data_IF_259534107379
#
_entry.id   IF_259534107379
#
_cell.length_a   1.000
_cell.length_b   1.000
_cell.length_c   1.000
_cell.angle_alpha   90.00
_cell.angle_beta   90.00
_cell.angle_gamma   90.00
#
_symmetry.space_group_name_H-M   'P 1'
#
loop_
_entity.id
_entity.type
_entity.pdbx_description
1 polymer ?
#
# COMPACT_ATOMS: atom_id res chain seq x y z
N UNK A 1 -5.32 13.52 13.49
CA UNK A 1 -3.44 12.38 13.30
C UNK A 1 -4.13 11.23 13.00
N UNK A 2 -4.04 10.51 11.40
CA UNK A 2 -4.37 9.45 11.49
C UNK A 2 -3.33 8.07 12.54
N UNK A 3 -4.35 6.98 12.85
CA UNK A 3 -4.07 5.75 14.03
C UNK A 3 -2.13 5.90 12.95
N UNK A 4 -1.08 5.58 13.96
CA UNK A 4 -0.14 4.74 13.54
C UNK A 4 -0.15 3.54 14.10
N UNK A 5 -0.72 2.49 13.34
CA UNK A 5 -0.50 0.94 13.71
C UNK A 5 0.40 0.56 14.13
N UNK A 6 2.03 1.29 13.94
CA UNK A 6 3.35 0.58 13.82
C UNK A 6 3.75 1.06 14.89
N UNK A 7 3.63 2.31 15.60
CA UNK A 7 4.08 2.69 16.99
C UNK A 7 4.58 1.61 17.34
N UNK A 8 5.75 1.68 18.20
CA UNK A 8 6.77 0.97 18.90
C UNK A 8 6.76 -0.73 18.33
N UNK A 9 6.53 -0.95 17.18
CA UNK A 9 6.88 -2.07 16.69
C UNK A 9 8.23 -2.14 16.13
N UNK A 10 8.64 -3.45 15.40
CA UNK A 10 9.90 -3.46 14.94
C UNK A 10 9.73 -3.64 13.21
N UNK A 11 8.82 -3.66 12.75
CA UNK A 11 8.44 -2.94 11.50
C UNK A 11 8.82 -1.40 11.17
N UNK A 12 8.18 -0.71 12.30
CA UNK A 12 9.01 1.00 12.58
C UNK A 12 10.35 0.98 12.39
N UNK A 13 11.37 0.01 13.45
CA UNK A 13 12.50 0.36 13.46
C UNK A 13 13.08 -0.37 12.03
N UNK A 14 13.01 -1.15 11.55
CA UNK A 14 13.29 -1.24 10.27
C UNK A 14 12.64 -0.66 9.22
N UNK A 15 11.90 0.33 9.20
CA UNK A 15 11.36 1.39 8.17
C UNK A 15 12.10 2.36 8.52
N UNK A 16 12.16 2.94 9.64
CA UNK A 16 13.23 3.84 10.02
C UNK A 16 14.75 3.61 9.79
N UNK A 17 15.41 2.36 9.20
CA UNK A 17 17.11 2.28 8.67
C UNK A 17 17.17 2.17 7.69
N UNK A 18 15.52 2.43 6.51
CA UNK A 18 15.59 2.30 5.15
C UNK A 18 16.47 3.49 4.98
N UNK A 19 17.01 3.67 3.86
CA UNK A 19 18.04 5.11 3.37
C UNK A 19 16.91 5.32 2.65
N UNK A 20 16.56 6.59 2.65
CA UNK A 20 15.83 7.44 1.73
C UNK A 20 16.02 6.94 0.03
N UNK A 21 17.28 6.57 -0.46
CA UNK A 21 17.42 6.06 -1.87
C UNK A 21 17.30 4.77 -2.06
N UNK A 22 16.60 4.00 -0.82
CA UNK A 22 16.75 2.41 -1.00
C UNK A 22 15.05 2.46 -1.11
N UNK A 23 14.07 3.24 -0.81
CA UNK A 23 12.75 2.91 -0.34
C UNK A 23 12.59 3.07 -1.72
N UNK A 24 12.60 2.94 -2.80
CA UNK A 24 12.35 3.01 -4.10
C UNK A 24 12.18 1.83 -4.35
N UNK A 25 13.14 1.10 -4.16
CA UNK A 25 13.34 -0.68 -4.45
C UNK A 25 12.54 -1.40 -3.89
N UNK A 26 11.65 -1.14 -2.29
CA UNK A 26 10.66 -2.09 -2.03
C UNK A 26 9.05 -1.34 -3.14
N UNK A 27 8.82 -0.75 -4.06
CA UNK A 27 7.89 -0.10 -4.83
C UNK A 27 6.85 -1.54 -5.11
N UNK A 28 7.68 -2.28 -6.12
CA UNK A 28 7.20 -4.05 -6.67
C UNK A 28 6.65 -4.57 -5.23
N UNK A 29 7.00 -4.57 -4.03
CA UNK A 29 6.81 -5.28 -3.14
C UNK A 29 5.64 -5.14 -2.19
N UNK A 30 5.77 -3.89 -2.29
CA UNK A 30 4.21 -2.78 -1.64
C UNK A 30 2.85 -3.17 -2.61
N UNK A 31 3.54 -2.78 -4.01
CA UNK A 31 2.20 -3.03 -5.33
C UNK A 31 1.39 -4.38 -4.81
N UNK A 32 2.56 -5.50 -4.79
CA UNK A 32 2.06 -7.48 -4.66
C UNK A 32 1.79 -7.06 -3.01
N UNK A 33 1.85 -6.30 -2.06
CA UNK A 33 0.37 -6.32 -0.44
C UNK A 33 -0.49 -6.17 -0.95
N UNK A 34 -0.71 -4.55 -1.44
CA UNK A 34 -1.85 -4.09 -1.72
C UNK A 34 -2.57 -4.58 -2.71
N UNK A 35 -2.24 -5.81 -3.61
CA UNK A 35 -2.97 -6.14 -4.67
C UNK A 35 -4.01 -7.60 -4.04
N UNK A 36 -2.76 -8.00 -2.80
CA UNK A 36 -3.59 -8.75 -2.03
C UNK A 36 -4.31 -8.64 -1.16
N UNK A 37 -4.92 -7.38 -0.32
CA UNK A 37 -5.93 -7.29 -0.17
C UNK A 37 -6.85 -6.80 -1.01
N UNK A 38 -6.57 -6.51 -1.76
CA UNK A 38 -7.84 -5.98 -3.04
C UNK A 38 -8.17 -7.77 -3.80
N UNK A 39 -7.24 -8.54 -3.79
CA UNK A 39 -8.16 -9.71 -4.13
C UNK A 39 -9.24 -10.69 -2.88
N UNK A 40 -8.59 -10.30 -1.43
CA UNK A 40 -9.26 -10.50 -0.71
C UNK A 40 -10.68 -9.92 -0.24
N UNK A 41 -10.71 -8.49 -0.54
CA UNK A 41 -11.35 -7.72 -0.07
C UNK A 41 -11.54 -6.79 -1.36
N UNK A 42 -12.50 -7.20 -2.73
CA UNK A 42 -12.30 -6.39 -3.48
C UNK A 42 -13.36 -5.12 -3.56
N UNK A 43 -13.19 -4.29 -4.19
CA UNK A 43 -13.62 -3.16 -4.80
C UNK A 43 -13.63 -3.15 -6.47
N UNK A 44 -15.08 -3.02 -6.47
CA UNK A 44 -15.10 -3.00 -8.19
C UNK A 44 -14.52 -1.45 -8.87
N UNK A 45 -14.64 -0.35 -7.87
CA UNK A 45 -14.18 1.16 -8.07
C UNK A 45 -12.59 0.61 -8.76
N UNK A 46 -12.04 0.16 -8.04
CA UNK A 46 -10.32 -0.68 -8.16
C UNK A 46 -9.87 -1.43 -8.75
N UNK A 47 -10.96 -2.31 -9.78
CA UNK A 47 -10.52 -3.40 -10.38
C UNK A 47 -9.56 -3.00 -11.48
N UNK A 48 -9.66 -1.63 -12.18
CA UNK A 48 -8.88 -1.54 -13.26
C UNK A 48 -7.90 -1.08 -12.71
N UNK A 49 -7.22 -0.48 -11.41
CA UNK A 49 -6.51 0.00 -10.75
C UNK A 49 -5.49 -1.28 -10.74
N UNK A 50 -5.94 -2.26 -9.85
CA UNK A 50 -5.30 -3.35 -9.74
C UNK A 50 -4.97 -4.31 -10.88
N UNK A 51 -5.46 -4.14 -11.94
CA UNK A 51 -5.59 -4.87 -13.13
C UNK A 51 -3.90 -3.97 -13.51
N UNK A 52 -4.24 -2.69 -13.99
CA UNK A 52 -2.77 -1.98 -14.04
C UNK A 52 -1.65 -2.15 -13.21
N UNK A 53 -1.81 -2.49 -12.02
CA UNK A 53 -0.82 -2.50 -10.97
C UNK A 53 -0.15 -3.92 -11.01
N UNK A 54 -1.38 -5.30 -11.76
CA UNK A 54 -0.90 -6.50 -11.82
C UNK A 54 0.31 -6.31 -13.21
N UNK A 55 -0.40 -5.67 -14.53
CA UNK A 55 0.87 -5.22 -15.38
C UNK A 55 1.45 -4.82 -15.05
N UNK A 56 1.66 -4.13 -14.76
CA UNK A 56 3.58 -3.29 -14.12
C UNK A 56 4.10 -4.27 -13.36
N UNK A 57 3.90 -5.07 -12.73
CA UNK A 57 4.36 -6.14 -11.77
C UNK A 57 4.89 -7.05 -12.97
N UNK A 58 3.98 -7.78 -13.79
CA UNK A 58 4.53 -8.28 -14.97
C UNK A 58 5.48 -8.35 -15.98
N UNK A 59 5.30 -6.56 -15.96
CA UNK A 59 6.28 -6.36 -17.35
C UNK A 59 7.39 -5.82 -16.56
N UNK A 60 7.87 -5.65 -15.63
CA UNK A 60 8.84 -5.09 -14.95
C UNK A 60 8.81 -3.81 -15.37
N UNK A 61 8.12 -2.88 -15.42
CA UNK A 61 7.88 -1.06 -15.67
C UNK A 61 7.48 -0.65 -14.22
N UNK A 62 8.24 -0.51 -13.68
CA UNK A 62 7.69 0.69 -12.35
C UNK A 62 7.23 1.91 -12.31
N UNK A 63 7.39 2.41 -13.97
CA UNK A 63 7.42 3.76 -13.89
C UNK A 63 6.05 4.31 -13.61
N UNK A 64 5.92 5.05 -13.49
CA UNK A 64 4.54 5.75 -13.33
C UNK A 64 4.59 7.47 -13.40
N UNK A 65 5.90 8.23 -13.90
CA UNK A 65 5.60 8.99 -14.41
C UNK A 65 4.63 9.50 -15.01
N UNK A 66 3.98 8.28 -16.04
CA UNK A 66 2.99 8.40 -17.43
C UNK A 66 1.94 7.70 -16.26
N UNK A 67 0.84 7.94 -15.14
CA UNK A 67 -0.48 7.33 -15.11
C UNK A 67 -1.70 7.42 -15.96
N UNK A 68 -2.71 6.07 -16.50
CA UNK A 68 -3.38 6.80 -17.29
C UNK A 68 -4.69 7.43 -16.43
N UNK A 69 -5.09 8.54 -16.94
CA UNK A 69 -5.84 9.26 -16.50
C UNK A 69 -7.20 8.72 -15.63
N UNK A 70 -8.04 7.10 -16.60
CA UNK A 70 -8.88 6.10 -16.00
C UNK A 70 -8.30 5.93 -14.54
N UNK A 71 -6.82 5.13 -14.69
CA UNK A 71 -6.28 4.84 -13.39
C UNK A 71 -6.48 6.10 -12.18
N UNK A 72 -5.59 7.13 -12.54
CA UNK A 72 -6.23 8.20 -11.73
C UNK A 72 -7.34 8.91 -10.71
N UNK A 73 -8.55 8.52 -11.63
CA UNK A 73 -9.68 8.64 -11.59
C UNK A 73 -9.89 7.75 -10.51
N UNK A 74 -10.14 6.69 -10.77
CA UNK A 74 -10.49 4.82 -9.99
C UNK A 74 -9.79 5.66 -8.61
N UNK A 75 -8.84 5.90 -8.62
CA UNK A 75 -8.34 5.93 -7.16
C UNK A 75 -9.02 6.83 -6.51
N UNK A 76 -8.79 8.34 -7.31
CA UNK A 76 -9.50 9.79 -6.52
C UNK A 76 -10.87 9.37 -6.10
N UNK A 77 -12.01 8.55 -6.94
CA UNK A 77 -13.18 8.55 -6.55
C UNK A 77 -13.09 7.42 -5.70
N UNK A 78 -12.02 6.24 -5.46
CA UNK A 78 -12.05 5.60 -4.13
C UNK A 78 -11.86 6.38 -2.65
N UNK A 79 -10.96 7.57 -2.91
CA UNK A 79 -10.51 7.88 -1.67
C UNK A 79 -11.83 8.76 -1.20
N UNK A 80 -12.39 9.03 -1.75
CA UNK A 80 -13.31 10.11 -1.48
C UNK A 80 -15.07 9.65 -1.25
N UNK A 81 -15.40 8.12 -1.67
CA UNK A 81 -16.12 7.09 -0.66
C UNK A 81 -16.35 7.28 0.37
N UNK A 82 -17.76 6.79 0.68
CA UNK A 82 -18.08 6.62 2.35
C UNK A 82 -17.36 5.54 2.78
N UNK A 83 -16.85 4.48 1.92
CA UNK A 83 -16.68 2.86 2.88
C UNK A 83 -15.07 3.46 3.48
N UNK A 84 -15.25 3.62 4.23
CA UNK A 84 -13.43 3.40 5.14
C UNK A 84 -12.51 3.00 4.31
N UNK A 85 -12.28 1.76 4.69
CA UNK A 85 -11.36 0.55 3.86
C UNK A 85 -11.22 0.92 2.57
N UNK A 86 -12.08 1.14 0.86
CA UNK A 86 -11.96 1.93 0.56
C UNK A 86 -11.17 3.11 -0.08
N UNK A 87 -11.17 3.88 0.95
CA UNK A 87 -10.59 5.02 1.35
C UNK A 87 -9.00 4.91 1.65
N UNK A 88 -9.20 4.43 2.44
CA UNK A 88 -7.45 3.53 2.53
C UNK A 88 -6.79 2.82 1.51
N UNK A 89 -7.33 2.20 0.96
CA UNK A 89 -6.81 1.00 -0.27
C UNK A 89 -6.53 1.96 -1.30
N UNK A 90 -7.29 2.89 -1.72
CA UNK A 90 -7.22 4.30 -2.99
C UNK A 90 -5.61 5.28 -2.14
N UNK A 91 -5.83 5.28 -0.74
CA UNK A 91 -4.68 5.94 -0.31
C UNK A 91 -3.36 5.24 -0.68
N UNK A 92 -3.02 3.80 0.16
CA UNK A 92 -2.16 3.24 -0.58
C UNK A 92 -2.07 2.89 -1.99
N UNK A 93 -2.78 2.78 -2.70
CA UNK A 93 -2.63 2.79 -4.46
C UNK A 93 -1.77 4.22 -4.37
N UNK A 94 -2.68 5.22 -4.35
CA UNK A 94 -2.34 6.75 -4.58
C UNK A 94 -0.29 7.10 -4.04
N UNK A 95 -0.24 6.41 -3.05
CA UNK A 95 1.30 6.32 -2.43
C UNK A 95 2.29 5.27 -3.97
N UNK A 96 1.72 4.61 -3.67
CA UNK A 96 2.62 3.66 -4.69
C UNK A 96 2.70 3.52 -6.29
N UNK A 97 2.09 4.74 -6.61
CA UNK A 97 1.15 5.34 -7.89
C UNK A 97 1.88 6.10 -8.22
N UNK A 98 2.62 7.34 -7.60
CA UNK A 98 2.94 8.40 -7.40
C UNK A 98 4.30 8.70 -8.59
N UNK A 99 4.27 9.77 -9.39
CA UNK A 99 5.75 9.66 -10.34
C UNK A 99 6.51 9.85 -9.60
N UNK A 100 7.15 9.68 -8.20
CA UNK A 100 8.67 10.39 -7.70
C UNK A 100 8.78 9.41 -6.96
N UNK A 101 10.36 8.72 -6.37
CA UNK A 101 10.55 8.13 -5.96
C UNK A 101 9.66 8.27 -4.62
N UNK A 102 9.80 6.65 -4.01
CA UNK A 102 9.36 6.48 -2.30
C UNK A 102 10.51 6.89 -2.03
N UNK A 103 9.70 7.24 -0.65
CA UNK A 103 10.62 7.65 0.50
C UNK A 103 10.16 6.65 1.65
N UNK A 104 11.14 6.85 2.60
CA UNK A 104 10.83 6.01 3.63
C UNK A 104 9.20 6.09 4.65
N UNK A 105 9.24 7.61 4.73
CA UNK A 105 7.77 7.97 5.04
C UNK A 105 6.36 7.90 4.30
N UNK A 106 6.54 7.19 2.57
CA UNK A 106 5.65 6.70 2.03
C UNK A 106 5.81 5.45 2.21
N UNK A 107 6.22 4.68 2.52
CA UNK A 107 6.52 3.29 3.02
C UNK A 107 5.66 3.36 5.05
N UNK A 108 6.02 4.05 5.48
CA UNK A 108 5.13 4.17 6.71
C UNK A 108 3.75 4.35 6.61
N UNK A 109 3.69 5.59 5.53
CA UNK A 109 1.95 5.56 4.95
C UNK A 109 1.22 4.74 4.94
N UNK A 110 1.59 3.97 3.70
CA UNK A 110 1.05 2.88 3.03
C UNK A 110 0.73 2.35 3.55
N UNK A 111 1.76 1.25 4.80
CA UNK A 111 1.38 0.18 5.58
C UNK A 111 0.50 0.87 6.62
N UNK A 112 0.23 1.97 6.94
CA UNK A 112 -0.88 2.27 8.17
C UNK A 112 -1.96 2.30 7.33
N UNK A 113 -1.79 3.12 6.20
CA UNK A 113 -3.79 2.85 5.18
C UNK A 113 -4.06 1.57 5.11
N UNK A 114 -3.16 0.60 4.64
CA UNK A 114 -3.82 -0.47 4.74
C UNK A 114 -3.89 -1.43 5.89
N UNK A 115 -3.45 -1.50 6.70
CA UNK A 115 -3.55 -1.96 8.48
C UNK A 115 -5.11 -0.95 8.58
N UNK A 116 -5.14 0.01 8.42
CA UNK A 116 -6.24 0.79 8.49
C UNK A 116 -8.11 0.01 7.90
N UNK A 117 -7.08 -0.22 6.43
CA UNK A 117 -8.07 -0.76 5.94
C UNK A 117 -8.63 -2.16 6.39
N UNK A 118 -7.72 -3.46 6.90
CA UNK A 118 -7.82 -4.21 7.63
C UNK A 118 -8.69 -4.20 8.86
N UNK A 119 -8.65 -3.12 9.88
CA UNK A 119 -9.15 -2.66 10.68
C UNK A 119 -11.18 -2.39 10.49
N UNK A 120 -10.99 -2.06 9.01
CA UNK A 120 -12.14 -1.97 8.99
C UNK A 120 -13.19 -3.59 8.61
N UNK A 121 -12.63 -4.58 8.68
CA UNK A 121 -12.72 -6.26 8.29
C UNK A 121 -12.75 -6.98 9.49
N UNK A 122 -11.20 -6.56 10.34
CA UNK A 122 -11.02 -7.50 11.33
C UNK A 122 -10.82 -6.62 12.30
N UNK A 123 -11.45 -7.54 13.92
CA UNK A 123 -10.66 -7.01 15.40
C UNK A 123 -8.90 -6.86 14.53
N UNK A 124 -8.58 -6.36 16.03
CA UNK A 124 -7.07 -5.66 16.03
C UNK A 124 -6.39 -6.97 15.97
N UNK A 125 -6.62 -8.31 17.17
CA UNK A 125 -6.60 -9.67 17.60
C UNK A 125 -6.54 -10.25 16.62
N UNK A 126 -7.35 -9.97 15.14
CA UNK A 126 -7.18 -11.38 14.29
C UNK A 126 -6.19 -10.77 13.41
N UNK A 127 -5.58 -9.87 12.53
CA UNK A 127 -5.23 -9.23 11.32
C UNK A 127 -3.41 -9.03 11.95
N UNK A 128 -3.54 -7.95 13.29
CA UNK A 128 -2.28 -7.16 13.43
C UNK A 128 -1.30 -7.82 13.51
N UNK A 129 -1.16 -8.63 14.29
CA UNK A 129 0.19 -9.41 14.62
C UNK A 129 1.06 -10.44 13.33
N UNK A 130 -0.46 -10.78 12.57
CA UNK A 130 -0.17 -11.37 11.20
C UNK A 130 0.39 -11.06 10.28
N UNK A 131 -0.37 -9.16 10.11
CA UNK A 131 0.18 -8.13 9.07
C UNK A 131 1.28 -7.67 9.44
N UNK A 132 1.86 -7.45 10.69
CA UNK A 132 3.29 -7.12 11.32
C UNK A 132 4.21 -7.93 10.82
N UNK A 133 3.95 -9.18 11.25
CA UNK A 133 5.43 -9.97 11.02
C UNK A 133 5.14 -9.93 9.46
N UNK A 134 4.24 -10.26 8.80
CA UNK A 134 4.30 -10.35 7.11
C UNK A 134 5.16 -8.94 6.58
N UNK A 135 4.42 -8.31 6.91
CA UNK A 135 5.56 -6.82 6.38
C UNK A 135 6.56 -6.99 7.09
N UNK A 136 7.26 -7.41 8.45
CA UNK A 136 8.49 -7.36 8.61
C UNK A 136 9.38 -8.50 7.29
N UNK A 137 8.72 -9.43 7.35
CA UNK A 137 9.06 -10.47 6.78
C UNK A 137 9.45 -9.77 5.06
N UNK A 138 8.70 -9.11 4.73
CA UNK A 138 8.76 -8.44 3.60
C UNK A 138 9.46 -7.06 2.99
N UNK A 139 9.87 -6.52 4.29
CA UNK A 139 10.77 -5.62 3.94
C UNK A 139 12.28 -5.91 4.23
N UNK A 140 12.41 -6.73 5.27
CA UNK A 140 13.95 -7.72 5.25
C UNK A 140 14.91 -8.49 4.20
N UNK A 141 13.70 -8.65 3.46
CA UNK A 141 14.29 -9.44 2.28
C UNK A 141 14.91 -8.49 1.44
N UNK A 142 16.04 -8.39 1.36
CA UNK A 142 16.59 -7.92 0.03
C UNK A 142 17.66 -8.98 -0.67
#
# INVERSE_FOLDING_TARGET
>A
MLKSWIENSELLALINSISEGEAEQYRRKLITYVNRYQEEHSFDILEDVFTYMQLKLEEDDLDFTTLPQQISDAIQVGYYEYCLSLNEISAAYKIISKPTPLTRLDIKSFINHILEAFSCNYPKEEFLDRELNYLTELLSEF
#
